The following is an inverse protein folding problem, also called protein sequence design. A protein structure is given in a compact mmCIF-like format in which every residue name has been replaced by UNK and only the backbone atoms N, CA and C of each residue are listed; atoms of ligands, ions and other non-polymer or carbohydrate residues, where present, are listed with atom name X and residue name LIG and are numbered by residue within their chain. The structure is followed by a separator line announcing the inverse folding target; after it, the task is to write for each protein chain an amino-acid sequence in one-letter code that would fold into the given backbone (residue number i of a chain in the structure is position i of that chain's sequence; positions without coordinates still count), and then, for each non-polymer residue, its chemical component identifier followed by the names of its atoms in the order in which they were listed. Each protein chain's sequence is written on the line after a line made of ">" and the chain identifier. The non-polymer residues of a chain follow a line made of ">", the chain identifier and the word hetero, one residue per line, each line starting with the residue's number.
data_IF_049257589578
#
_entry.id   IF_049257589578
#
_cell.length_a   1.000
_cell.length_b   1.000
_cell.length_c   1.000
_cell.angle_alpha   90.00
_cell.angle_beta   90.00
_cell.angle_gamma   90.00
#
_symmetry.space_group_name_H-M   'P 1'
#
loop_
_entity.id
_entity.type
_entity.pdbx_description
1 polymer ?
#
# COMPACT_ATOMS: atom_id res chain seq x y z
N UNK A 1 6.95 -7.01 2.91
CA UNK A 1 5.82 -5.79 2.72
C UNK A 1 6.54 -4.95 2.22
N UNK A 2 6.25 -4.05 1.32
CA UNK A 2 7.05 -2.68 0.93
C UNK A 2 5.66 -1.86 0.50
N UNK A 3 5.63 -0.78 1.15
CA UNK A 3 4.57 0.36 1.10
C UNK A 3 5.64 1.99 0.19
N UNK A 4 4.84 2.09 -0.84
CA UNK A 4 5.66 3.32 -1.25
C UNK A 4 4.25 4.37 -1.28
N UNK A 5 4.47 5.73 -0.92
CA UNK A 5 3.49 6.41 -0.71
C UNK A 5 4.43 7.98 -1.63
N UNK A 6 3.58 8.84 -2.24
CA UNK A 6 4.23 9.96 -2.87
C UNK A 6 2.81 10.72 -2.86
N UNK A 7 3.03 11.77 -2.11
CA UNK A 7 1.82 12.64 -2.11
C UNK A 7 1.71 13.71 -3.23
N UNK A 8 2.76 13.64 -4.23
CA UNK A 8 2.85 14.86 -5.21
C UNK A 8 1.92 14.06 -6.44
N UNK A 9 2.35 12.05 -6.92
CA UNK A 9 1.23 11.54 -7.26
C UNK A 9 0.22 11.13 -6.76
N UNK A 10 -0.39 11.52 -5.78
CA UNK A 10 -1.74 10.98 -4.86
C UNK A 10 -1.99 9.55 -5.08
N UNK A 11 -0.64 9.11 -4.88
CA UNK A 11 -0.75 7.81 -5.07
C UNK A 11 0.25 6.68 -3.64
N UNK A 12 0.15 5.47 -3.74
CA UNK A 12 0.54 4.89 -3.20
C UNK A 12 0.43 3.44 -3.66
N UNK A 13 1.76 2.22 -3.44
CA UNK A 13 1.99 1.41 -4.10
C UNK A 13 2.63 0.32 -2.63
N UNK A 14 1.53 -0.62 -2.83
CA UNK A 14 1.56 -2.19 -1.66
C UNK A 14 1.77 -3.04 -2.10
N UNK A 15 3.31 -3.24 -2.16
CA UNK A 15 3.56 -4.67 -2.71
C UNK A 15 4.40 -6.23 -1.49
N UNK A 16 2.82 -6.77 -2.06
CA UNK A 16 2.76 -7.75 -1.03
C UNK A 16 4.35 -8.68 -0.91
N UNK A 17 4.17 -9.58 -2.02
CA UNK A 17 5.58 -10.21 -2.20
C UNK A 17 6.29 -10.07 -3.56
N UNK A 18 7.89 -10.64 -3.85
CA UNK A 18 8.72 -10.39 -4.48
C UNK A 18 8.49 -11.33 -5.82
N UNK A 19 7.12 -11.53 -6.53
CA UNK A 19 7.01 -12.54 -7.95
C UNK A 19 6.75 -11.00 -8.67
N UNK A 20 6.81 -11.12 -10.46
CA UNK A 20 6.38 -10.72 -11.66
C UNK A 20 5.13 -10.35 -11.78
N UNK A 21 4.89 -9.09 -11.69
CA UNK A 21 3.17 -8.68 -11.96
C UNK A 21 3.02 -9.04 -13.54
N UNK A 22 1.86 -9.41 -13.86
CA UNK A 22 1.83 -9.83 -15.31
C UNK A 22 0.72 -9.05 -15.91
N UNK A 23 -0.23 -8.56 -15.01
CA UNK A 23 -1.39 -7.92 -15.23
C UNK A 23 -1.89 -7.77 -14.03
N UNK A 24 -3.14 -6.22 -14.22
CA UNK A 24 -3.52 -5.29 -13.09
C UNK A 24 -4.62 -5.28 -13.68
N UNK A 25 -5.90 -5.12 -12.33
CA UNK A 25 -7.15 -4.58 -12.63
C UNK A 25 -7.70 -3.43 -11.58
N UNK A 26 -8.43 -2.72 -12.07
CA UNK A 26 -8.86 -1.58 -11.33
C UNK A 26 -10.57 -2.22 -10.90
N UNK A 27 -10.40 -2.75 -9.79
CA UNK A 27 -11.33 -3.08 -8.58
C UNK A 27 -12.36 -2.17 -7.86
N UNK A 28 -11.89 -1.00 -7.83
CA UNK A 28 -12.71 0.10 -7.48
C UNK A 28 -12.04 1.47 -7.95
N UNK A 29 -12.73 2.91 -8.31
CA UNK A 29 -12.15 3.89 -8.31
C UNK A 29 -10.66 4.30 -7.41
N UNK A 30 -9.65 4.38 -8.26
CA UNK A 30 -8.49 4.49 -8.03
C UNK A 30 -7.76 3.56 -7.02
N UNK A 31 -8.43 2.64 -6.95
CA UNK A 31 -7.81 1.47 -6.85
C UNK A 31 -7.44 -0.17 -7.74
N UNK A 32 -6.01 -0.21 -7.38
CA UNK A 32 -6.08 -1.50 -8.35
C UNK A 32 -5.18 -2.61 -8.07
N UNK A 33 -5.38 -3.89 -8.47
CA UNK A 33 -4.61 -4.64 -7.73
C UNK A 33 -3.88 -5.33 -8.90
N UNK A 34 -2.43 -5.97 -8.46
CA UNK A 34 -1.50 -6.56 -9.21
C UNK A 34 -1.89 -7.90 -9.17
N UNK A 35 -1.65 -9.03 -10.63
CA UNK A 35 -1.48 -10.28 -9.99
C UNK A 35 -0.28 -10.61 -10.95
N UNK A 36 -0.08 -11.94 -10.27
CA UNK A 36 0.72 -12.59 -10.93
C UNK A 36 0.24 -13.92 -12.30
N UNK A 37 0.87 -14.89 -12.71
CA UNK A 37 0.53 -15.86 -13.49
C UNK A 37 -0.16 -17.07 -12.78
N UNK A 38 -0.62 -16.33 -11.36
CA UNK A 38 -1.42 -17.72 -11.02
C UNK A 38 -2.41 -17.33 -9.98
N UNK A 39 -2.88 -15.92 -10.68
CA UNK A 39 -4.06 -15.00 -10.70
C UNK A 39 -3.83 -14.42 -8.96
N UNK A 40 -3.24 -15.05 -8.64
CA UNK A 40 -2.58 -14.06 -6.45
C UNK A 40 -2.41 -12.78 -6.84
N UNK A 41 -2.71 -11.74 -5.78
CA UNK A 41 -2.23 -10.62 -6.02
C UNK A 41 -1.12 -10.39 -5.45
N UNK A 42 -0.22 -9.53 -5.75
CA UNK A 42 1.00 -8.75 -5.18
C UNK A 42 1.50 -7.97 -5.11
N UNK A 43 0.48 -7.10 -5.64
CA UNK A 43 0.37 -5.47 -5.55
C UNK A 43 -0.96 -4.83 -5.54
N UNK A 44 -0.95 -3.87 -4.84
CA UNK A 44 -2.56 -2.84 -4.21
C UNK A 44 -1.68 -1.69 -4.64
N UNK A 45 -2.36 -0.43 -6.02
CA UNK A 45 -1.88 0.73 -6.16
C UNK A 45 -3.26 1.07 -5.66
N UNK A 46 -2.86 2.71 -5.06
CA UNK A 46 -3.83 3.57 -4.63
C UNK A 46 -3.64 4.51 -5.22
N UNK A 47 -4.21 5.17 -5.97
CA UNK A 47 -4.24 6.41 -6.86
C UNK A 47 -5.85 7.54 -6.45
N UNK A 48 -5.58 9.24 -6.76
CA UNK A 48 -6.45 10.21 -5.69
C UNK A 48 -6.62 9.61 -4.61
N UNK A 49 -5.38 9.53 -3.74
CA UNK A 49 -5.74 9.51 -2.24
C UNK A 49 -6.53 10.69 -1.53
N UNK A 50 -5.78 11.35 -2.27
CA UNK A 50 -6.88 12.87 -1.86
C UNK A 50 -8.60 12.65 -1.52
N UNK A 51 -8.99 11.89 -3.08
CA UNK A 51 -10.54 11.52 -2.34
C UNK A 51 -11.21 10.16 -1.75
N UNK A 52 -9.91 9.22 -1.00
CA UNK A 52 -9.99 8.59 -0.47
C UNK A 52 -10.29 8.72 1.02
N UNK A 53 -11.19 8.55 1.62
CA UNK A 53 -11.56 8.74 2.40
C UNK A 53 -11.28 7.21 3.47
N UNK A 54 -10.94 7.57 5.20
CA UNK A 54 -10.38 6.60 5.78
C UNK A 54 -11.58 5.02 5.73
N UNK A 55 -13.13 5.59 6.14
CA UNK A 55 -13.64 5.01 6.21
C UNK A 55 -14.24 4.40 4.41
N UNK A 56 -14.58 4.90 3.62
CA UNK A 56 -14.01 3.65 2.17
C UNK A 56 -13.51 2.82 2.10
N UNK A 57 -11.97 3.34 2.54
CA UNK A 57 -10.48 2.57 2.82
C UNK A 57 -11.03 1.11 3.61
N UNK A 58 -11.70 1.42 4.93
CA UNK A 58 -12.26 0.40 5.77
C UNK A 58 -12.98 -0.75 5.17
N UNK A 59 -13.53 -0.19 4.59
CA UNK A 59 -15.18 -0.65 3.83
C UNK A 59 -14.54 -1.37 2.56
N UNK A 60 -13.37 -1.53 2.34
CA UNK A 60 -12.61 -2.28 1.25
C UNK A 60 -12.45 -3.49 1.58
N UNK A 61 -13.02 -4.81 0.57
CA UNK A 61 -13.14 -5.78 0.72
C UNK A 61 -11.49 -6.40 0.44
N UNK A 62 -10.24 -5.96 0.84
CA UNK A 62 -8.75 -6.21 0.60
C UNK A 62 -8.79 -7.86 1.20
N UNK A 63 -8.09 -8.78 0.04
CA UNK A 63 -7.48 -9.93 0.48
C UNK A 63 -6.24 -9.73 1.47
N UNK A 64 -6.01 -9.25 2.39
CA UNK A 64 -5.17 -9.19 3.27
C UNK A 64 -5.49 -9.39 5.01
N UNK A 65 -4.28 -9.75 5.02
CA UNK A 65 -4.66 -9.70 7.06
C UNK A 65 -4.29 -8.79 7.41
N UNK A 66 -5.25 -8.65 8.75
CA UNK A 66 -5.79 -8.03 9.60
C UNK A 66 -4.68 -7.03 9.62
N UNK A 67 -3.52 -7.52 9.96
CA UNK A 67 -2.59 -7.01 10.37
C UNK A 67 -1.74 -5.77 9.45
N UNK A 68 -1.89 -6.53 7.98
CA UNK A 68 -1.40 -5.67 7.19
C UNK A 68 -2.62 -4.56 6.48
N UNK A 69 -3.65 -4.49 7.05
CA UNK A 69 -4.53 -3.35 6.78
C UNK A 69 -4.74 -2.32 7.53
N UNK A 70 -4.17 -2.75 8.55
CA UNK A 70 -3.79 -1.84 9.63
C UNK A 70 -2.87 -1.31 9.70
N UNK A 71 -1.82 -1.94 9.35
CA UNK A 71 -0.81 -0.88 8.57
C UNK A 71 -0.51 0.05 7.71
N UNK A 72 -0.99 -0.58 6.87
CA UNK A 72 -1.30 0.23 5.14
C UNK A 72 -2.29 1.41 5.79
N UNK A 73 -3.62 1.69 6.11
CA UNK A 73 -4.58 2.53 6.67
C UNK A 73 -3.83 3.65 7.71
N UNK A 74 -2.23 2.79 8.82
CA UNK A 74 -1.89 4.01 9.47
C UNK A 74 -0.93 4.36 8.14
N UNK A 75 -0.48 4.04 7.54
CA UNK A 75 0.03 4.47 6.14
C UNK A 75 -0.24 5.50 5.72
N UNK A 76 -1.48 5.42 5.29
CA UNK A 76 -2.35 6.24 4.31
C UNK A 76 -2.85 7.47 5.13
N UNK A 77 -3.15 7.70 6.04
CA UNK A 77 -4.14 8.37 7.19
C UNK A 77 -3.22 9.14 8.24
N UNK A 78 -2.34 8.39 8.64
CA UNK A 78 -1.40 9.00 9.93
C UNK A 78 0.02 9.51 9.29
N UNK A 79 0.42 8.81 8.95
CA UNK A 79 2.31 9.06 8.14
C UNK A 79 2.24 9.84 7.01
N UNK A 80 1.47 9.18 5.97
CA UNK A 80 1.05 10.72 4.87
C UNK A 80 1.20 12.35 5.46
N UNK A 81 0.42 12.35 6.74
CA UNK A 81 0.04 13.47 7.33
C UNK A 81 1.82 14.52 7.76
N UNK A 82 2.59 13.51 7.80
CA UNK A 82 3.95 13.99 8.77
C UNK A 82 4.84 13.85 7.70
N UNK A 83 4.91 13.37 6.45
CA UNK A 83 6.02 12.95 5.53
C UNK A 83 5.33 13.32 3.95
N UNK A 84 5.76 14.02 2.75
CA UNK A 84 5.22 13.64 1.45
C UNK A 84 5.37 13.06 0.81
N UNK A 85 6.57 11.59 1.16
CA UNK A 85 6.72 10.90 0.60
C UNK A 85 7.24 9.94 1.82
N UNK A 86 7.55 8.62 1.46
CA UNK A 86 8.43 7.32 1.88
C UNK A 86 7.91 5.88 1.18
N UNK A 87 8.76 5.50 1.93
CA UNK A 87 9.06 4.08 1.82
C UNK A 87 9.42 3.07 2.96
N UNK A 88 8.11 2.00 3.13
CA UNK A 88 8.67 1.67 4.45
C UNK A 88 8.76 0.14 4.05
N UNK A 89 9.90 -0.81 4.60
CA UNK A 89 9.80 -1.95 4.55
C UNK A 89 9.28 -2.94 5.64
N UNK A 90 8.42 -3.66 5.28
CA UNK A 90 8.16 -4.44 6.27
C UNK A 90 8.81 -6.51 6.12
N UNK A 91 9.58 -6.75 6.99
CA UNK A 91 10.27 -7.90 6.67
C UNK A 91 9.41 -9.11 6.87
N UNK A 92 9.52 -10.18 6.34
CA UNK A 92 9.24 -11.53 6.37
C UNK A 92 9.28 -11.94 8.06
N UNK A 93 9.80 -11.66 9.19
CA UNK A 93 10.42 -12.01 10.79
C UNK A 93 10.31 -10.22 11.19
N UNK A 94 9.01 -10.25 11.96
CA UNK A 94 9.06 -8.80 12.66
C UNK A 94 10.32 -9.10 13.93
N UNK A 95 10.70 -7.85 14.25
CA UNK A 95 10.09 -6.75 14.72
C UNK A 95 11.11 -5.59 14.47
N UNK A 96 10.93 -4.15 13.83
CA UNK A 96 11.19 -3.12 14.53
C UNK A 96 10.56 -1.85 13.21
N UNK A 97 9.98 -0.74 14.12
CA UNK A 97 9.74 0.51 13.65
C UNK A 97 10.80 1.27 13.66
N UNK A 98 11.89 0.77 13.08
CA UNK A 98 13.33 1.58 13.01
C UNK A 98 13.88 1.94 11.63
N UNK A 99 12.96 1.21 10.30
CA UNK A 99 13.49 1.92 9.26
C UNK A 99 12.55 3.00 8.67
N UNK A 100 12.62 4.48 9.16
CA UNK A 100 12.51 5.00 8.14
C UNK A 100 13.78 5.71 7.73
N UNK A 101 14.38 5.09 6.22
CA UNK A 101 15.21 6.31 5.54
C UNK A 101 14.38 7.22 5.30
N UNK A 102 14.92 8.60 5.81
CA UNK A 102 14.39 9.41 4.29
C UNK A 102 16.15 9.62 3.26
N UNK A 103 15.07 9.37 2.46
CA UNK A 103 15.90 9.44 1.01
C UNK A 103 16.04 10.57 0.89
N UNK A 104 17.22 11.08 0.61
CA UNK A 104 17.61 12.62 0.53
C UNK A 104 16.99 13.35 -0.57
#
# INVERSE_FOLDING_TARGET
>A
MLIRYDQESQAAYIKLLDSKVIESEEIAPGIVYDFDVKDKIRGIEFYRLDSLSREEFINLNLPLQLRDKEIIETCLFSLSKLTPKFTIFFGKESPNLSAFSKTA
#
